data_IF_612093512898
#
_entry.id   IF_612093512898
#
_cell.length_a   1.000
_cell.length_b   1.000
_cell.length_c   1.000
_cell.angle_alpha   90.00
_cell.angle_beta   90.00
_cell.angle_gamma   90.00
#
_symmetry.space_group_name_H-M   'P 1'
#
loop_
_entity.id
_entity.type
_entity.pdbx_description
1 polymer ?
#
# COMPACT_ATOMS: atom_id res chain seq x y z
N UNK A 1 28.34 -1.55 -13.30
CA UNK A 1 27.27 -2.45 -14.14
C UNK A 1 25.72 -2.12 -14.27
N UNK A 2 25.26 -2.13 -15.34
CA UNK A 2 23.46 -1.85 -15.29
C UNK A 2 22.65 -2.63 -14.11
N UNK A 3 21.80 -2.47 -13.73
CA UNK A 3 20.85 -3.02 -12.32
C UNK A 3 20.22 -4.75 -13.18
N UNK A 4 20.01 -5.08 -12.80
CA UNK A 4 19.02 -6.19 -13.01
C UNK A 4 17.44 -5.62 -12.87
N UNK A 5 16.72 -7.04 -13.71
CA UNK A 5 15.74 -6.42 -13.02
C UNK A 5 15.25 -6.99 -11.70
N UNK A 6 15.25 -7.74 -10.96
CA UNK A 6 15.15 -7.67 -9.97
C UNK A 6 15.83 -7.00 -8.88
N UNK A 7 17.01 -6.00 -9.01
CA UNK A 7 17.34 -5.24 -8.42
C UNK A 7 16.47 -3.58 -8.77
N UNK A 8 15.93 -4.03 -10.06
CA UNK A 8 15.40 -2.62 -10.00
C UNK A 8 13.82 -3.11 -9.47
N UNK A 9 13.39 -3.82 -9.66
CA UNK A 9 11.84 -4.53 -8.72
C UNK A 9 12.28 -4.22 -7.29
N UNK A 10 13.63 -4.40 -6.61
CA UNK A 10 13.72 -4.38 -5.06
C UNK A 10 13.78 -3.09 -4.69
N UNK A 11 14.29 -2.00 -5.42
CA UNK A 11 14.77 -0.55 -4.96
C UNK A 11 13.07 -0.08 -5.49
N UNK A 12 12.36 -0.39 -6.19
CA UNK A 12 10.81 0.43 -6.56
C UNK A 12 10.21 -0.33 -5.02
N UNK A 13 10.25 -1.55 -4.79
CA UNK A 13 9.46 -2.22 -3.61
C UNK A 13 10.11 -1.53 -2.34
N UNK A 14 10.95 -1.21 -2.20
CA UNK A 14 11.81 -0.62 -0.82
C UNK A 14 11.16 1.14 -0.72
N UNK A 15 11.41 1.61 -2.28
CA UNK A 15 11.20 3.04 -2.20
C UNK A 15 9.55 2.99 -1.94
N UNK A 16 8.42 2.63 -2.11
CA UNK A 16 7.00 2.32 -1.35
C UNK A 16 6.57 1.87 -0.36
N UNK A 17 7.81 1.02 0.63
CA UNK A 17 7.90 0.68 1.48
C UNK A 17 8.05 1.77 2.64
N UNK A 18 9.00 2.67 2.62
CA UNK A 18 9.52 3.71 3.19
C UNK A 18 8.81 5.17 2.73
N UNK A 19 7.87 5.23 1.58
CA UNK A 19 7.02 6.38 1.58
C UNK A 19 5.68 5.89 2.32
N UNK A 20 5.25 4.42 2.68
CA UNK A 20 4.11 4.36 3.31
C UNK A 20 4.46 4.06 4.60
N UNK A 21 5.58 3.72 5.03
CA UNK A 21 5.97 3.92 6.74
C UNK A 21 6.47 5.06 7.09
N UNK A 22 7.68 6.08 6.44
CA UNK A 22 7.02 7.27 6.54
C UNK A 22 5.95 8.45 6.62
N UNK A 23 5.27 8.28 5.54
CA UNK A 23 3.68 8.71 5.20
C UNK A 23 2.34 8.41 5.91
N UNK A 24 2.11 7.45 5.85
CA UNK A 24 0.88 6.62 6.32
C UNK A 24 1.66 6.21 8.19
N UNK A 25 2.67 6.68 8.96
CA UNK A 25 3.21 5.69 9.95
C UNK A 25 3.31 4.53 10.06
N UNK A 26 3.00 3.42 9.12
CA UNK A 26 2.78 2.00 9.33
C UNK A 26 3.48 1.72 7.75
N UNK A 27 4.21 0.60 8.18
CA UNK A 27 4.33 -0.45 6.35
C UNK A 27 3.55 -1.21 5.96
N UNK A 28 3.33 -1.92 5.03
CA UNK A 28 3.13 -3.37 4.77
C UNK A 28 3.71 -4.60 4.88
N UNK A 29 3.30 -5.76 5.14
CA UNK A 29 3.68 -6.91 6.02
C UNK A 29 4.28 -7.51 4.79
N UNK A 30 4.16 -7.49 3.35
CA UNK A 30 4.54 -7.57 2.24
C UNK A 30 4.79 -6.72 0.92
N UNK A 31 5.91 -6.66 0.81
CA UNK A 31 5.45 -5.72 -0.74
C UNK A 31 6.53 -6.20 -1.74
N UNK A 32 5.97 -6.81 -3.28
CA UNK A 32 6.68 -7.16 -4.20
C UNK A 32 6.17 -6.36 -5.28
N UNK A 33 7.03 -5.74 -5.99
CA UNK A 33 7.04 -5.04 -7.15
C UNK A 33 7.11 -6.22 -8.65
N UNK A 34 6.84 -6.19 -9.23
CA UNK A 34 6.94 -7.28 -10.35
C UNK A 34 6.81 -5.68 -11.95
N UNK A 35 8.07 -5.80 -12.72
CA UNK A 35 8.05 -5.55 -14.11
C UNK A 35 7.58 -6.34 -14.95
N UNK A 36 6.38 -5.64 -15.63
CA UNK A 36 5.71 -6.51 -16.63
C UNK A 36 5.81 -5.87 -18.28
N UNK A 37 6.88 -6.05 -18.75
CA UNK A 37 6.99 -5.03 -20.17
C UNK A 37 7.03 -3.49 -19.82
N UNK A 38 6.01 -3.00 -19.95
CA UNK A 38 5.87 -1.23 -19.88
C UNK A 38 4.85 -1.09 -18.73
N UNK A 39 4.42 -2.00 -17.74
CA UNK A 39 3.70 -2.13 -16.45
C UNK A 39 4.24 -2.40 -15.32
N UNK A 40 4.29 -1.81 -14.13
CA UNK A 40 4.67 -1.75 -12.73
C UNK A 40 3.49 -2.34 -12.33
N UNK A 41 3.93 -3.17 -11.60
CA UNK A 41 2.36 -3.82 -10.49
C UNK A 41 3.43 -4.22 -9.14
N UNK A 42 2.96 -3.34 -8.56
CA UNK A 42 3.34 -3.29 -6.93
C UNK A 42 2.12 -4.06 -5.91
N UNK A 43 2.31 -5.11 -5.49
CA UNK A 43 2.02 -6.21 -4.44
C UNK A 43 2.47 -5.32 -3.08
N UNK A 44 0.93 -4.69 -2.32
CA UNK A 44 0.86 -4.47 -1.12
C UNK A 44 0.53 -5.47 -0.26
N UNK A 45 0.56 -6.19 0.68
CA UNK A 45 -0.34 -7.01 1.62
C UNK A 45 0.30 -6.68 3.07
N UNK A 46 -0.78 -6.82 3.96
CA UNK A 46 -1.20 -7.07 5.21
C UNK A 46 -1.44 -5.03 5.59
N UNK A 47 -1.31 -4.22 4.80
CA UNK A 47 -1.55 -2.92 4.90
C UNK A 47 -2.62 -1.87 5.76
N UNK A 48 -4.09 -3.15 5.87
CA UNK A 48 -4.66 -3.08 7.02
C UNK A 48 -4.13 -3.18 8.69
N UNK A 49 -4.06 -2.21 9.56
CA UNK A 49 -4.28 -2.63 11.36
C UNK A 49 -4.78 -3.90 11.22
N UNK A 50 -4.69 -4.26 12.67
CA UNK A 50 -5.43 -5.23 13.41
C UNK A 50 -7.43 -4.49 13.46
N UNK A 51 -7.01 -3.36 14.20
CA UNK A 51 -8.08 -2.50 14.21
C UNK A 51 -8.98 -1.80 13.04
N UNK A 52 -8.29 -1.52 12.35
CA UNK A 52 -9.01 -1.63 10.80
C UNK A 52 -9.63 -2.96 10.33
N UNK A 53 -9.04 -4.17 10.62
CA UNK A 53 -9.38 -5.18 9.76
C UNK A 53 -10.95 -5.55 10.82
N UNK A 54 -10.87 -5.34 12.47
CA UNK A 54 -11.90 -5.68 13.20
C UNK A 54 -12.92 -4.47 12.82
N UNK A 55 -12.51 -3.31 12.66
CA UNK A 55 -13.85 -2.62 11.61
C UNK A 55 -14.32 -2.94 11.24
N UNK A 56 -14.09 -3.29 9.69
CA UNK A 56 -14.37 -3.68 8.48
C UNK A 56 -15.25 -4.83 8.60
N UNK A 57 -14.52 -5.74 9.45
CA UNK A 57 -15.56 -6.52 9.85
C UNK A 57 -16.90 -6.60 10.62
N UNK A 58 -17.13 -5.43 11.31
CA UNK A 58 -18.13 -4.57 11.82
C UNK A 58 -19.36 -4.43 10.90
N UNK A 59 -20.51 -4.33 11.07
CA UNK A 59 -21.64 -4.64 10.47
C UNK A 59 -21.77 -4.98 8.95
N UNK A 60 -21.55 -5.92 8.91
CA UNK A 60 -21.42 -7.02 7.79
C UNK A 60 -22.68 -6.94 6.42
N UNK A 61 -23.95 -5.83 7.07
CA UNK A 61 -25.09 -5.34 6.55
C UNK A 61 -24.96 -4.64 6.06
N UNK A 62 -24.73 -3.53 6.86
CA UNK A 62 -24.25 -1.83 6.49
C UNK A 62 -22.91 -1.89 5.60
N UNK A 63 -21.99 -2.41 5.77
CA UNK A 63 -20.63 -1.84 5.18
C UNK A 63 -19.89 -0.50 6.25
N UNK A 64 -20.76 -0.27 6.66
CA UNK A 64 -20.23 1.21 6.97
C UNK A 64 -18.56 1.49 6.99
N UNK A 65 -18.21 0.10 8.18
CA UNK A 65 -16.59 0.48 8.21
C UNK A 65 -15.78 0.08 7.38
N UNK A 66 -16.40 -0.63 6.05
CA UNK A 66 -15.35 -0.70 4.94
C UNK A 66 -15.37 0.35 4.28
N UNK A 67 -16.11 1.35 4.33
CA UNK A 67 -16.79 2.78 3.85
C UNK A 67 -16.03 3.61 4.33
N UNK A 68 -15.68 3.87 5.94
CA UNK A 68 -14.76 4.47 6.66
C UNK A 68 -13.66 4.80 5.99
N UNK A 69 -13.11 2.97 5.96
CA UNK A 69 -11.64 2.88 5.71
C UNK A 69 -11.35 3.48 4.45
N UNK A 70 -12.12 2.94 3.60
CA UNK A 70 -11.87 3.76 2.02
C UNK A 70 -12.00 5.08 2.17
N UNK A 71 -12.45 5.87 2.63
CA UNK A 71 -12.73 7.57 2.43
C UNK A 71 -11.31 7.69 3.17
N UNK A 72 -10.55 7.56 4.71
CA UNK A 72 -9.53 7.77 5.25
C UNK A 72 -8.31 7.38 4.12
N UNK A 73 -8.37 6.24 3.50
CA UNK A 73 -7.47 5.61 2.62
C UNK A 73 -7.30 6.53 1.63
N UNK A 74 -8.18 6.81 0.91
CA UNK A 74 -8.23 7.54 -0.11
C UNK A 74 -7.63 9.17 -0.06
N UNK A 75 -8.38 9.70 1.05
CA UNK A 75 -7.86 11.17 1.63
C UNK A 75 -6.42 11.25 1.95
N UNK A 76 -5.67 10.18 2.71
CA UNK A 76 -4.39 10.31 2.76
C UNK A 76 -3.14 9.52 2.02
N UNK A 77 -4.12 9.28 0.98
CA UNK A 77 -3.16 8.56 -0.29
C UNK A 77 -3.05 9.92 -1.26
N UNK A 78 -4.19 10.64 -1.42
CA UNK A 78 -4.07 11.96 -2.57
C UNK A 78 -3.48 12.86 -2.20
N UNK A 79 -3.45 12.91 -0.54
CA UNK A 79 -2.48 13.86 0.02
C UNK A 79 -1.01 13.35 -0.03
N UNK A 80 -0.50 12.20 0.05
CA UNK A 80 0.85 11.83 -0.47
C UNK A 80 1.09 11.50 -1.43
N UNK A 81 0.22 11.49 -2.63
CA UNK A 81 0.46 11.77 -4.17
C UNK A 81 1.58 12.59 -4.51
N UNK A 82 1.91 14.03 -3.99
CA UNK A 82 2.78 14.49 -4.12
C UNK A 82 4.75 13.66 -3.82
N UNK A 83 4.51 12.88 -2.89
CA UNK A 83 5.91 12.19 -2.58
C UNK A 83 5.79 10.74 -3.29
N UNK A 84 5.49 10.06 -3.75
CA UNK A 84 5.43 8.64 -5.06
C UNK A 84 6.07 9.62 -6.39
#
# INVERSE_FOLDING_TARGET
MKPTLGQIEAQISEAIIKFEKEFMGRGPLEAKTYILDDMILVRLKGVLTKAEYNLAQTDKKEGRGRQLIKQVRIELLERGRPML
#
